data_IF_987878656707
#
_entry.id   IF_987878656707
#
_cell.length_a   1.000
_cell.length_b   1.000
_cell.length_c   1.000
_cell.angle_alpha   90.00
_cell.angle_beta   90.00
_cell.angle_gamma   90.00
#
_symmetry.space_group_name_H-M   'P 1'
#
loop_
_entity.id
_entity.type
_entity.pdbx_description
1 polymer ?
#
# COMPACT_ATOMS: atom_id res chain seq x y z
N UNK A 1 -8.39 -13.74 0.95
CA UNK A 1 -7.89 -13.41 -0.04
C UNK A 1 -6.55 -12.88 0.13
N UNK A 2 -5.61 -13.02 -0.29
CA UNK A 2 -4.33 -12.04 -0.32
C UNK A 2 -4.24 -10.99 -1.80
N UNK A 3 -4.58 -10.03 -1.31
CA UNK A 3 -4.47 -8.67 -2.19
C UNK A 3 -3.50 -9.38 -3.66
N UNK A 4 -3.69 -9.42 -4.76
CA UNK A 4 -3.23 -9.68 -5.93
C UNK A 4 -1.89 -8.67 -6.12
N UNK A 5 -2.10 -7.84 -5.80
CA UNK A 5 -1.18 -6.62 -5.71
C UNK A 5 0.01 -6.90 -4.31
N UNK A 6 -0.26 -7.80 -3.51
CA UNK A 6 0.35 -7.88 -1.65
C UNK A 6 1.43 -8.41 -2.36
N UNK A 7 3.03 -7.56 -1.49
CA UNK A 7 4.43 -7.81 -1.81
C UNK A 7 4.44 -9.53 -1.26
N UNK A 8 5.33 -10.40 -1.52
CA UNK A 8 5.91 -10.89 -1.04
C UNK A 8 7.09 -10.44 -0.51
N UNK A 9 7.58 -11.81 0.35
CA UNK A 9 8.66 -11.79 1.33
C UNK A 9 10.01 -11.36 0.87
N UNK A 10 10.49 -11.94 -0.39
CA UNK A 10 11.57 -11.74 -1.32
C UNK A 10 11.48 -10.02 -1.44
N UNK A 11 10.35 -9.83 -1.79
CA UNK A 11 9.84 -7.80 -1.95
C UNK A 11 10.40 -7.11 -1.02
N UNK A 12 10.06 -7.89 0.04
CA UNK A 12 10.39 -7.11 1.26
C UNK A 12 11.76 -6.76 1.56
N UNK A 13 12.29 -8.47 1.40
CA UNK A 13 13.57 -8.48 1.92
C UNK A 13 14.62 -7.54 1.21
N UNK A 14 14.45 -7.29 0.25
CA UNK A 14 15.09 -6.58 -0.89
C UNK A 14 15.30 -4.96 -0.45
N UNK A 15 14.61 -4.67 0.77
CA UNK A 15 14.44 -3.60 1.47
C UNK A 15 15.49 -3.46 2.56
N UNK A 16 15.63 -4.66 3.45
CA UNK A 16 16.30 -4.98 4.30
C UNK A 16 16.93 -6.42 4.50
N UNK A 17 17.61 -6.56 3.85
CA UNK A 17 18.54 -7.77 3.38
C UNK A 17 19.37 -8.30 4.25
N UNK A 18 19.69 -7.14 5.50
CA UNK A 18 20.37 -7.49 6.52
C UNK A 18 19.45 -8.76 7.63
N UNK A 19 17.81 -8.51 7.72
CA UNK A 19 16.98 -9.41 8.65
C UNK A 19 16.93 -10.40 7.82
N UNK A 20 17.66 -11.00 6.88
CA UNK A 20 17.39 -12.58 6.18
C UNK A 20 18.59 -13.22 6.55
N UNK A 21 19.61 -12.69 7.20
CA UNK A 21 20.95 -12.94 7.49
C UNK A 21 20.89 -14.09 8.64
N UNK A 22 21.27 -15.46 8.05
CA UNK A 22 20.98 -16.59 9.26
C UNK A 22 21.67 -16.25 10.43
N UNK A 23 20.27 -16.75 11.59
CA UNK A 23 21.11 -16.64 12.97
C UNK A 23 21.35 -17.56 13.46
N UNK A 24 20.66 -18.67 12.75
CA UNK A 24 21.47 -20.09 13.95
C UNK A 24 22.69 -20.61 13.60
N UNK A 25 23.70 -20.16 12.33
CA UNK A 25 24.66 -20.33 11.94
C UNK A 25 25.58 -19.05 13.09
N UNK A 26 26.21 -19.78 14.26
CA UNK A 26 27.30 -18.83 14.91
C UNK A 26 28.46 -18.38 13.42
N UNK A 27 28.69 -16.57 13.88
CA UNK A 27 29.68 -16.32 12.71
C UNK A 27 29.42 -15.91 11.29
N UNK A 28 27.76 -16.26 10.95
CA UNK A 28 27.43 -16.86 9.98
C UNK A 28 27.12 -15.35 9.19
N UNK A 29 27.66 -14.86 7.84
CA UNK A 29 27.20 -13.40 7.48
C UNK A 29 26.09 -13.93 6.40
N UNK A 30 25.82 -15.07 5.73
CA UNK A 30 25.69 -15.42 5.04
C UNK A 30 23.72 -14.48 4.53
N UNK A 31 23.46 -13.84 3.72
CA UNK A 31 21.99 -13.17 3.33
C UNK A 31 20.99 -14.65 2.52
N UNK A 32 20.04 -15.14 3.38
CA UNK A 32 19.28 -16.21 2.55
C UNK A 32 18.55 -15.37 1.44
N UNK A 33 18.31 -14.01 1.55
CA UNK A 33 17.32 -13.33 0.20
C UNK A 33 15.91 -13.45 0.51
N UNK A 34 15.43 -14.34 1.50
CA UNK A 34 14.32 -14.09 2.06
C UNK A 34 14.38 -14.48 3.30
N UNK A 35 13.31 -14.54 4.19
CA UNK A 35 12.68 -14.90 5.91
C UNK A 35 12.21 -16.42 5.87
N UNK A 36 12.84 -17.12 6.67
CA UNK A 36 12.77 -18.48 7.21
C UNK A 36 12.98 -18.62 8.64
N UNK A 37 12.69 -19.99 8.95
CA UNK A 37 12.83 -21.19 9.91
C UNK A 37 14.71 -20.33 10.75
N UNK A 38 15.06 -19.99 10.08
CA UNK A 38 17.17 -19.46 10.51
C UNK A 38 16.74 -17.91 10.47
N UNK A 39 16.14 -17.01 10.02
CA UNK A 39 16.34 -15.91 10.32
C UNK A 39 15.61 -15.15 11.45
N UNK A 40 15.88 -13.53 11.69
CA UNK A 40 15.13 -13.11 12.84
C UNK A 40 14.74 -11.28 12.32
N UNK A 41 13.63 -11.20 11.80
CA UNK A 41 11.82 -12.23 12.28
C UNK A 41 12.05 -13.29 11.81
N UNK A 42 11.55 -14.26 11.93
CA UNK A 42 10.58 -15.66 10.76
C UNK A 42 10.42 -15.45 9.81
N UNK A 43 9.70 -16.07 8.51
CA UNK A 43 8.78 -15.80 8.02
C UNK A 43 7.47 -15.67 8.20
N UNK A 44 6.71 -16.04 9.16
CA UNK A 44 5.49 -16.23 9.82
C UNK A 44 5.62 -14.97 10.30
N UNK A 45 6.33 -14.22 10.87
CA UNK A 45 6.61 -13.38 11.80
C UNK A 45 6.58 -12.04 10.87
N UNK A 46 7.32 -12.08 9.51
CA UNK A 46 7.86 -11.48 8.50
C UNK A 46 6.37 -11.17 7.52
N UNK A 47 5.89 -12.47 7.27
CA UNK A 47 4.37 -12.20 6.78
C UNK A 47 3.08 -11.85 7.58
N UNK A 48 3.16 -11.88 8.74
CA UNK A 48 2.36 -10.34 9.79
C UNK A 48 2.42 -9.08 9.54
N UNK A 49 3.89 -8.42 9.35
CA UNK A 49 4.39 -7.26 9.18
C UNK A 49 3.40 -7.15 7.77
N UNK A 50 4.00 -7.91 6.88
CA UNK A 50 3.09 -7.55 5.18
C UNK A 50 1.34 -7.38 5.35
N UNK A 51 1.61 -8.40 5.99
CA UNK A 51 -0.26 -8.29 6.27
C UNK A 51 -0.79 -7.11 7.22
N UNK A 52 -0.53 -6.84 7.91
CA UNK A 52 -0.37 -5.01 8.18
C UNK A 52 -0.07 -4.01 7.44
N UNK A 53 0.87 -4.10 6.63
CA UNK A 53 1.27 -3.07 6.27
C UNK A 53 -0.27 -2.92 4.22
N UNK A 54 -0.50 -4.34 4.32
CA UNK A 54 -1.57 -4.29 3.24
C UNK A 54 -2.48 -3.56 3.85
N UNK A 55 -3.17 -4.39 5.18
CA UNK A 55 -4.39 -3.49 5.33
C UNK A 55 -3.95 -2.02 5.66
N UNK A 56 -3.03 -1.29 5.76
CA UNK A 56 -3.02 -0.06 5.97
C UNK A 56 -2.99 0.38 4.47
N UNK A 57 -2.28 -0.12 3.45
CA UNK A 57 -2.06 0.46 2.04
C UNK A 57 -4.02 0.67 1.85
N UNK A 58 -4.67 -0.69 2.04
CA UNK A 58 -6.13 -0.48 1.73
C UNK A 58 -6.96 0.39 2.60
N UNK A 59 -6.86 0.84 4.14
CA UNK A 59 -7.66 1.86 4.61
C UNK A 59 -7.30 3.06 3.74
N UNK A 60 -6.20 3.40 3.18
CA UNK A 60 -5.68 4.33 2.73
C UNK A 60 -6.47 4.99 1.14
N UNK A 61 -6.76 3.88 0.38
CA UNK A 61 -7.54 3.65 -0.62
C UNK A 61 -8.64 3.37 -0.51
N UNK A 62 -9.57 3.63 0.65
CA UNK A 62 -10.81 2.81 0.71
C UNK A 62 -11.27 1.67 0.36
N UNK A 63 -10.28 0.61 0.65
CA UNK A 63 -10.68 -0.33 0.66
C UNK A 63 -10.36 -1.30 -0.69
N UNK A 64 -10.06 -0.71 -1.70
CA UNK A 64 -10.05 -0.79 -3.34
C UNK A 64 -8.70 -0.26 -4.48
N UNK A 65 -7.85 -1.21 -4.70
CA UNK A 65 -6.74 -0.77 -5.37
C UNK A 65 -7.21 -1.56 -6.96
N UNK A 66 -8.04 0.22 -7.66
CA UNK A 66 -8.06 -0.36 -9.18
C UNK A 66 -7.17 -1.21 -9.86
N UNK A 67 -8.08 -2.38 -10.77
CA UNK A 67 -7.06 -3.22 -11.54
C UNK A 67 -6.20 -2.62 -12.80
N UNK A 68 -7.02 -1.58 -13.00
CA UNK A 68 -6.70 -0.51 -14.41
C UNK A 68 -6.62 0.79 -13.82
N UNK A 69 -5.43 1.76 -14.32
CA UNK A 69 -4.31 0.96 -14.79
C UNK A 69 -3.60 0.38 -14.29
N UNK A 70 -2.87 -0.43 -14.46
CA UNK A 70 -1.90 -1.74 -14.09
C UNK A 70 -0.70 -1.19 -13.13
N UNK A 71 -0.41 -0.35 -13.88
CA UNK A 71 0.78 0.36 -12.68
C UNK A 71 0.24 0.93 -11.06
N UNK A 72 -0.63 1.09 -11.09
CA UNK A 72 -1.69 0.92 -9.30
C UNK A 72 -0.94 -0.45 -8.85
N UNK A 73 -1.22 -1.28 -9.11
CA UNK A 73 -0.91 -2.34 -8.54
C UNK A 73 0.18 -2.45 -8.20
N UNK A 74 1.39 -1.91 -8.92
CA UNK A 74 2.70 -1.66 -8.47
C UNK A 74 2.79 -0.86 -7.85
N UNK A 75 2.58 0.35 -7.50
CA UNK A 75 2.33 0.92 -6.60
C UNK A 75 2.23 0.95 -5.36
N UNK A 76 0.92 0.04 -5.55
CA UNK A 76 0.35 -0.66 -4.04
C UNK A 76 1.30 -1.10 -3.45
N UNK A 77 1.93 -2.51 -4.12
CA UNK A 77 2.73 -3.07 -4.00
C UNK A 77 4.34 -2.92 -3.20
N UNK A 78 4.44 -1.40 -3.58
CA UNK A 78 6.22 -0.76 -2.94
C UNK A 78 5.81 -0.04 -2.10
N UNK A 79 4.51 0.69 -2.06
CA UNK A 79 3.81 1.57 -0.76
C UNK A 79 4.09 0.13 0.54
N UNK A 80 2.92 -1.07 0.25
CA UNK A 80 3.23 -1.83 1.50
C UNK A 80 4.48 -2.56 1.65
N UNK A 81 5.67 -2.97 0.46
CA UNK A 81 6.91 -3.52 1.03
C UNK A 81 7.79 -2.51 1.69
N UNK A 82 7.84 -1.45 1.26
CA UNK A 82 8.55 0.04 2.17
C UNK A 82 8.08 -0.03 3.43
N UNK A 83 6.67 -0.46 3.69
CA UNK A 83 5.75 0.07 5.24
C UNK A 83 6.23 -1.43 6.01
N UNK A 84 6.29 -2.77 5.35
CA UNK A 84 6.22 -3.81 5.76
C UNK A 84 8.08 -3.44 6.21
N UNK A 85 8.85 -3.12 5.36
CA UNK A 85 9.96 -2.99 6.01
C UNK A 85 10.40 -2.27 7.01
N UNK A 86 9.97 -0.78 7.00
CA UNK A 86 10.15 0.13 7.91
C UNK A 86 9.86 -0.40 9.36
N UNK A 87 8.80 -1.21 9.46
CA UNK A 87 7.62 -1.96 10.60
C UNK A 87 8.63 -3.15 10.92
N UNK A 88 9.34 -3.65 10.46
CA UNK A 88 10.54 -4.57 10.70
C UNK A 88 11.84 -4.22 11.17
N UNK A 89 12.08 -3.24 10.63
CA UNK A 89 13.21 -2.69 11.39
C UNK A 89 12.94 -1.89 12.70
N UNK A 90 11.71 -1.33 12.86
CA UNK A 90 11.55 -0.52 13.80
C UNK A 90 11.35 -1.96 15.22
N UNK A 91 11.18 -2.69 14.70
CA UNK A 91 10.43 -4.34 15.88
C UNK A 91 12.26 -4.90 16.33
N UNK A 92 13.12 -5.02 15.35
CA UNK A 92 14.23 -5.49 15.22
C UNK A 92 15.29 -4.82 15.49
N UNK A 93 15.33 -3.30 16.05
CA UNK A 93 16.93 -2.90 15.84
C UNK A 93 17.88 -3.63 16.16
N UNK A 94 19.16 -3.96 15.42
CA UNK A 94 20.25 -4.39 15.60
C UNK A 94 21.75 -3.57 16.39
N UNK A 95 21.43 -1.64 15.69
CA UNK A 95 21.88 -0.33 16.39
C UNK A 95 21.40 0.62 16.21
N UNK A 96 21.58 1.75 16.93
CA UNK A 96 21.25 3.29 16.54
C UNK A 96 20.86 3.37 15.57
N UNK A 97 21.59 2.76 14.27
CA UNK A 97 21.67 3.33 13.02
C UNK A 97 20.71 2.81 12.10
N UNK A 98 19.93 1.81 12.77
CA UNK A 98 18.85 1.17 11.89
C UNK A 98 17.95 2.02 12.38
N UNK A 99 17.54 2.84 13.34
CA UNK A 99 16.75 3.97 13.40
C UNK A 99 16.12 5.04 12.37
N UNK A 100 17.23 5.10 12.10
CA UNK A 100 17.54 6.07 10.52
C UNK A 100 17.09 4.83 9.67
N UNK A 101 17.58 4.23 9.33
CA UNK A 101 17.41 3.13 8.07
C UNK A 101 15.12 3.27 8.70
N UNK A 102 15.16 2.84 9.44
CA UNK A 102 13.75 2.97 9.64
C UNK A 102 13.03 4.54 9.15
N UNK A 103 13.87 5.36 9.48
CA UNK A 103 12.94 6.87 9.32
C UNK A 103 13.04 7.32 7.44
N UNK A 104 13.90 6.68 7.00
CA UNK A 104 14.21 6.30 5.93
C UNK A 104 13.19 5.65 5.09
N UNK A 105 12.64 4.44 5.28
CA UNK A 105 11.76 3.83 4.92
C UNK A 105 10.63 4.05 4.97
N UNK A 106 10.45 4.64 6.27
CA UNK A 106 9.00 5.22 7.07
C UNK A 106 8.44 6.12 5.85
N UNK A 107 9.35 7.39 5.23
CA UNK A 107 9.01 8.90 4.87
C UNK A 107 9.18 7.63 3.03
N UNK A 108 9.41 6.93 2.59
CA UNK A 108 9.44 6.63 1.09
C UNK A 108 8.09 5.67 1.31
N UNK A 109 7.90 4.78 1.86
CA UNK A 109 6.71 4.38 2.22
C UNK A 109 5.88 5.65 2.37
N UNK A 110 5.41 6.54 2.83
CA UNK A 110 4.31 7.41 2.99
C UNK A 110 4.28 8.14 2.21
N UNK A 111 6.03 8.69 1.17
CA UNK A 111 5.65 9.63 -0.41
C UNK A 111 4.85 8.14 -0.98
N UNK A 112 5.00 6.91 -1.38
CA UNK A 112 4.92 5.44 -1.82
C UNK A 112 3.36 5.83 -2.05
N UNK A 113 2.80 5.69 -0.71
CA UNK A 113 1.59 5.74 -0.45
C UNK A 113 0.73 7.24 -0.52
N UNK A 114 1.63 8.18 -0.75
CA UNK A 114 0.48 9.40 -0.46
C UNK A 114 0.32 9.27 -2.64
N UNK A 115 1.05 9.35 -2.79
CA UNK A 115 1.69 9.26 -4.67
C UNK A 115 0.34 7.67 -5.36
N UNK A 116 0.13 6.55 -4.22
CA UNK A 116 -0.77 5.68 -4.93
C UNK A 116 -2.32 6.60 -4.36
N UNK A 117 -2.48 7.04 -3.23
CA UNK A 117 -4.04 7.71 -3.04
C UNK A 117 -3.69 8.94 -4.26
N UNK A 118 -3.10 10.01 -4.60
CA UNK A 118 -2.74 10.38 -5.99
C UNK A 118 -3.69 9.36 -7.33
N UNK A 119 -3.11 8.87 -7.32
CA UNK A 119 -3.18 8.05 -8.60
C UNK A 119 -4.51 7.31 -8.72
N UNK A 120 -5.03 6.73 -7.66
CA UNK A 120 -6.40 6.30 -7.04
C UNK A 120 -7.49 7.25 -7.34
N UNK A 121 -6.89 8.13 -6.63
CA UNK A 121 -8.54 9.36 -6.74
C UNK A 121 -8.10 10.44 -8.44
N UNK A 122 -7.00 10.04 -8.99
CA UNK A 122 -7.19 10.59 -10.50
C UNK A 122 -7.65 9.72 -11.47
N UNK A 123 -7.55 8.17 -11.17
CA UNK A 123 -7.60 6.77 -12.03
C UNK A 123 -9.15 7.12 -11.57
N UNK A 124 -10.20 7.63 -10.67
CA UNK A 124 -11.47 7.42 -9.89
C UNK A 124 -11.99 8.81 -10.03
N UNK A 125 -11.50 9.65 -10.42
CA UNK A 125 -11.68 11.03 -11.06
C UNK A 125 -12.14 11.11 -12.90
N UNK A 126 -11.22 10.26 -13.20
CA UNK A 126 -12.00 9.99 -14.97
C UNK A 126 -13.36 8.94 -14.86
N UNK A 127 -14.15 8.72 -13.67
CA UNK A 127 -14.94 8.07 -13.69
C UNK A 127 -16.20 8.47 -12.27
N UNK A 128 -16.18 10.08 -11.66
CA UNK A 128 -17.38 10.62 -11.59
C UNK A 128 -18.18 11.14 -12.62
N UNK A 129 -19.28 9.81 -13.00
CA UNK A 129 -19.97 10.27 -13.32
C UNK A 129 -21.17 10.98 -12.72
N UNK A 130 -21.10 12.27 -11.89
CA UNK A 130 -21.65 13.11 -11.57
C UNK A 130 -22.40 13.69 -12.78
N UNK A 131 -22.79 13.22 -13.95
CA UNK A 131 -23.74 13.76 -15.07
C UNK A 131 -24.33 12.70 -15.62
N UNK A 132 -24.85 11.72 -15.56
CA UNK A 132 -25.07 10.20 -16.07
C UNK A 132 -26.79 10.42 -15.47
N UNK A 133 -27.02 10.98 -14.10
CA UNK A 133 -28.25 11.01 -13.63
C UNK A 133 -29.47 11.71 -14.57
N UNK A 134 -30.69 11.32 -14.93
CA UNK A 134 -31.09 12.07 -16.02
C UNK A 134 -31.83 13.22 -14.72
N UNK A 135 -30.96 14.71 -14.66
CA UNK A 135 -31.62 15.75 -14.23
C UNK A 135 -33.09 16.17 -14.28
N UNK A 136 -33.94 15.56 -13.07
CA UNK A 136 -35.56 15.91 -13.55
C UNK A 136 -35.74 17.06 -13.56
N UNK A 137 -36.16 17.81 -14.23
CA UNK A 137 -36.17 19.29 -14.10
C UNK A 137 -37.84 19.70 -14.13
N UNK A 138 -38.56 19.89 -13.22
CA UNK A 138 -39.89 20.25 -13.81
C UNK A 138 -39.78 21.90 -14.18
N UNK A 139 -40.73 22.17 -15.36
CA UNK A 139 -40.63 23.60 -15.43
C UNK A 139 -41.36 23.89 -14.42
N UNK A 140 -41.40 25.54 -13.84
CA UNK A 140 -42.30 26.35 -12.91
C UNK A 140 -43.63 26.35 -13.35
N UNK A 141 -44.39 25.73 -12.72
CA UNK A 141 -45.77 25.71 -13.07
C UNK A 141 -46.56 27.00 -13.64
N UNK A 142 -46.37 27.18 -15.16
CA UNK A 142 -46.92 28.23 -15.57
C UNK A 142 -48.54 28.70 -14.90
N UNK A 143 -48.54 30.09 -14.74
CA UNK A 143 -49.41 30.54 -13.81
C UNK A 143 -50.70 30.78 -15.08
N UNK A 144 -52.15 30.42 -14.73
CA UNK A 144 -53.22 30.07 -15.85
C UNK A 144 -53.53 30.76 -16.56
N UNK A 145 -52.51 31.98 -16.39
CA UNK A 145 -52.81 33.05 -17.69
C UNK A 145 -52.00 33.41 -18.64
N UNK A 146 -51.10 32.79 -18.34
CA UNK A 146 -50.06 32.53 -19.69
C UNK A 146 -50.30 31.35 -20.67
N UNK A 147 -51.12 30.60 -20.95
CA UNK A 147 -51.37 29.56 -21.93
C UNK A 147 -52.69 30.22 -23.09
N UNK A 148 -51.98 30.70 -24.33
CA UNK A 148 -52.96 31.34 -24.83
C UNK A 148 -53.70 30.32 -25.30
N UNK A 149 -55.44 30.59 -25.29
CA UNK A 149 -56.16 29.98 -26.01
C UNK A 149 -56.73 29.56 -27.33
#
# INVERSE_FOLDING_TARGET
MAEPWAPTLEQVADHIPTRTRDATTPGSDALLGTWNEHTTPTAEQASRYIASAVAEVMGAVAGTVPATPTYLAGLARKAASLRAAADIELAYPDRDADVRVFEQLDQRAKDALARLVEAVSDAGGTGTEGSLLPVYAFPDPGWPGDYPL
#
